data_IF_330886565479
#
_entry.id   IF_330886565479
#
_cell.length_a   1.000
_cell.length_b   1.000
_cell.length_c   1.000
_cell.angle_alpha   90.00
_cell.angle_beta   90.00
_cell.angle_gamma   90.00
#
_symmetry.space_group_name_H-M   'P 1'
#
loop_
_entity.id
_entity.type
_entity.pdbx_description
1 polymer ?
#
# COMPACT_ATOMS: atom_id res chain seq x y z
N UNK A 1 3.84 -7.05 -18.90
CA UNK A 1 4.35 -6.51 -17.30
C UNK A 1 2.86 -7.06 -16.46
N UNK A 2 2.40 -7.93 -15.46
CA UNK A 2 1.62 -7.79 -14.70
C UNK A 2 1.51 -7.17 -13.47
N UNK A 3 0.20 -6.56 -12.73
CA UNK A 3 0.42 -6.49 -11.71
C UNK A 3 1.34 -6.99 -10.47
N UNK A 4 0.92 -8.13 -10.32
CA UNK A 4 1.73 -9.09 -9.55
C UNK A 4 3.40 -9.01 -9.90
N UNK A 5 3.27 -8.83 -10.99
CA UNK A 5 4.78 -8.66 -11.56
C UNK A 5 5.53 -7.49 -10.93
N UNK A 6 5.62 -6.30 -11.11
CA UNK A 6 5.98 -5.72 -10.48
C UNK A 6 5.38 -5.16 -8.72
N UNK A 7 4.52 -5.89 -8.12
CA UNK A 7 4.58 -5.59 -7.10
C UNK A 7 5.43 -6.79 -6.70
N UNK A 8 5.69 -8.19 -6.85
CA UNK A 8 6.82 -8.87 -6.49
C UNK A 8 8.33 -8.17 -6.98
N UNK A 9 8.27 -7.27 -8.10
CA UNK A 9 9.51 -7.04 -8.25
C UNK A 9 9.64 -5.73 -7.55
N UNK A 10 9.23 -4.65 -7.29
CA UNK A 10 8.78 -3.63 -5.76
C UNK A 10 9.47 -4.25 -4.51
N UNK A 11 8.63 -4.97 -3.96
CA UNK A 11 8.51 -6.00 -2.57
C UNK A 11 9.32 -7.06 -2.45
N UNK A 12 10.37 -7.01 -2.55
CA UNK A 12 11.55 -7.98 -2.79
C UNK A 12 12.13 -8.48 -1.71
N UNK A 13 12.33 -7.26 -0.70
CA UNK A 13 12.76 -7.58 0.70
C UNK A 13 11.90 -7.91 1.59
N UNK A 14 11.91 -8.42 2.52
CA UNK A 14 11.61 -8.37 4.33
C UNK A 14 10.99 -6.89 4.77
N UNK A 15 11.76 -5.97 4.41
CA UNK A 15 11.60 -4.92 4.95
C UNK A 15 10.64 -3.98 4.49
N UNK A 16 10.69 -4.02 2.74
CA UNK A 16 9.33 -3.17 1.42
C UNK A 16 8.36 -4.44 2.19
N UNK A 17 8.36 -5.49 2.07
CA UNK A 17 7.12 -6.12 2.82
C UNK A 17 6.48 -5.95 4.22
N UNK A 18 7.59 -5.58 5.14
CA UNK A 18 6.80 -5.42 6.10
C UNK A 18 5.96 -3.60 6.39
N UNK A 19 6.69 -2.73 5.23
CA UNK A 19 6.23 -1.52 5.20
C UNK A 19 4.77 -1.46 4.16
N UNK A 20 4.90 -2.56 3.28
CA UNK A 20 3.67 -2.90 2.51
C UNK A 20 2.17 -3.49 3.90
N UNK A 21 2.86 -4.34 4.66
CA UNK A 21 1.56 -4.95 5.70
C UNK A 21 1.41 -3.59 6.69
N UNK A 22 2.11 -2.94 6.89
CA UNK A 22 1.65 -1.53 7.43
C UNK A 22 0.96 -1.02 7.10
N UNK A 23 0.96 -0.80 5.64
CA UNK A 23 0.59 0.39 5.12
C UNK A 23 -1.20 -0.60 4.93
N UNK A 24 -0.85 -1.86 4.64
CA UNK A 24 -2.49 -2.07 4.67
C UNK A 24 -3.12 -2.10 5.56
N UNK A 25 -2.58 -2.09 6.90
CA UNK A 25 -3.36 -2.44 8.16
C UNK A 25 -3.63 -1.15 8.31
N UNK A 26 -3.10 0.02 8.33
CA UNK A 26 -4.12 1.26 8.01
C UNK A 26 -5.21 1.52 7.63
N UNK A 27 -5.37 0.32 6.04
CA UNK A 27 -6.57 0.28 5.41
C UNK A 27 -7.52 -0.56 6.35
N UNK A 28 -6.97 -1.72 6.46
CA UNK A 28 -7.69 -2.18 7.36
C UNK A 28 -8.70 -1.63 8.49
N UNK A 29 -7.95 -1.03 9.45
CA UNK A 29 -8.97 -0.08 10.17
C UNK A 29 -9.76 0.72 9.55
N UNK A 30 -11.17 0.80 10.31
CA UNK A 30 -12.10 1.64 9.40
C UNK A 30 -11.91 2.76 10.24
N UNK A 31 -11.42 2.96 11.20
CA UNK A 31 -11.33 4.67 11.59
C UNK A 31 -10.56 5.52 10.51
N UNK A 32 -9.29 5.03 10.84
CA UNK A 32 -8.54 5.21 10.10
C UNK A 32 -8.83 5.24 7.98
N UNK A 33 -9.17 4.21 7.81
CA UNK A 33 -10.02 4.14 5.97
C UNK A 33 -10.82 5.38 5.94
N UNK A 34 -11.87 5.91 7.15
CA UNK A 34 -12.87 6.72 6.64
C UNK A 34 -11.93 8.34 6.58
N UNK A 35 -10.93 8.27 7.45
CA UNK A 35 -10.01 9.58 7.46
C UNK A 35 -9.07 9.67 6.04
N UNK A 36 -8.96 8.52 5.92
CA UNK A 36 -8.25 8.64 3.99
C UNK A 36 -8.56 8.69 3.12
N UNK A 37 -10.17 7.98 2.86
CA UNK A 37 -10.83 8.50 1.79
C UNK A 37 -11.87 9.19 1.40
N UNK A 38 -12.19 10.03 0.16
CA UNK A 38 -12.98 10.90 0.49
C UNK A 38 -14.59 10.43 -0.23
N UNK A 39 -15.86 11.28 0.17
CA UNK A 39 -17.13 10.61 0.17
C UNK A 39 -17.47 10.89 -1.58
N UNK A 40 -16.55 11.18 -2.16
CA UNK A 40 -17.15 12.06 -3.73
C UNK A 40 -15.94 10.87 -4.92
N UNK A 41 -14.79 10.29 -4.22
CA UNK A 41 -13.99 9.58 -4.92
C UNK A 41 -13.86 8.09 -4.12
N UNK A 42 -13.89 7.24 -5.07
CA UNK A 42 -13.93 5.91 -5.27
C UNK A 42 -12.60 5.38 -4.99
N UNK A 43 -12.10 5.58 -3.97
CA UNK A 43 -10.11 5.20 -3.95
C UNK A 43 -9.64 6.02 -2.52
N UNK A 44 -8.49 5.56 -2.36
CA UNK A 44 -7.50 6.16 -1.73
C UNK A 44 -7.24 7.47 -1.79
N UNK A 45 -7.46 8.61 -1.38
CA UNK A 45 -7.45 10.06 -1.01
C UNK A 45 -5.70 9.97 -0.69
N UNK A 46 -5.06 10.19 -1.85
CA UNK A 46 -3.38 10.24 -1.66
C UNK A 46 -3.15 11.55 -0.74
N UNK A 47 -3.47 12.43 -0.94
CA UNK A 47 -3.23 13.42 -0.01
C UNK A 47 -3.74 13.81 1.64
N UNK A 48 -4.69 12.99 1.93
CA UNK A 48 -4.92 12.52 3.13
C UNK A 48 -4.54 11.44 3.77
N UNK A 49 -4.49 10.42 3.10
CA UNK A 49 -3.15 9.33 3.35
C UNK A 49 -1.75 9.98 3.79
N UNK A 50 -1.34 11.35 2.94
CA UNK A 50 0.18 11.58 3.31
C UNK A 50 -0.37 12.23 4.40
N UNK A 51 -1.35 13.05 4.80
CA UNK A 51 -1.51 13.63 5.90
C UNK A 51 -1.42 13.13 7.34
N UNK A 52 -2.11 12.25 7.07
CA UNK A 52 -1.87 10.80 7.78
C UNK A 52 -0.98 10.21 8.88
N UNK A 53 -0.01 9.88 7.31
CA UNK A 53 0.94 9.10 7.54
C UNK A 53 1.91 10.28 8.05
N UNK A 54 2.35 11.56 7.49
CA UNK A 54 3.20 12.58 8.55
C UNK A 54 3.04 12.74 9.85
N UNK A 55 1.38 12.35 10.58
CA UNK A 55 1.14 12.68 11.77
C UNK A 55 2.08 11.37 12.92
N UNK A 56 1.47 10.35 12.18
CA UNK A 56 2.12 8.92 12.88
C UNK A 56 2.96 8.20 12.60
N UNK A 57 3.78 8.12 11.25
CA UNK A 57 4.85 7.48 10.98
C UNK A 57 5.25 8.02 9.70
N UNK A 58 5.97 9.27 9.58
CA UNK A 58 6.55 10.13 8.53
C UNK A 58 7.65 9.25 7.74
N UNK A 59 8.10 8.45 8.23
CA UNK A 59 9.26 7.08 7.43
C UNK A 59 8.04 6.33 6.23
N UNK A 60 6.64 6.39 6.38
CA UNK A 60 6.13 5.70 5.36
C UNK A 60 5.73 7.05 4.16
N UNK A 61 5.56 8.08 4.45
CA UNK A 61 5.91 8.91 3.18
C UNK A 61 6.44 8.42 2.02
N UNK A 62 7.65 8.77 2.56
CA UNK A 62 8.82 8.53 1.04
C UNK A 62 8.43 7.14 0.66
N UNK A 63 7.49 6.26 1.59
CA UNK A 63 7.13 4.27 0.75
C UNK A 63 5.97 4.83 -0.08
N UNK A 64 4.81 5.30 0.23
CA UNK A 64 4.31 5.34 -0.84
C UNK A 64 4.13 6.32 -2.05
N UNK A 65 5.00 7.54 -1.76
CA UNK A 65 5.76 8.58 -2.32
C UNK A 65 6.88 7.61 -3.41
N UNK A 66 7.39 6.87 -2.83
CA UNK A 66 7.67 5.58 -4.18
C UNK A 66 6.93 4.52 -4.90
N UNK A 67 5.91 4.45 -4.29
CA UNK A 67 5.01 3.84 -5.15
C UNK A 67 4.24 4.24 -6.08
N UNK A 68 3.87 5.99 -5.68
CA UNK A 68 3.35 6.67 -6.70
C UNK A 68 4.43 7.08 -7.95
N UNK A 69 5.47 6.91 -7.55
CA UNK A 69 6.06 7.92 -8.32
C UNK A 69 7.51 7.15 -9.69
N UNK A 70 7.56 6.05 -8.59
CA UNK A 70 8.20 4.80 -9.47
C UNK A 70 7.52 3.53 -9.98
N UNK A 71 6.42 3.48 -9.85
CA UNK A 71 5.76 2.16 -10.21
C UNK A 71 4.63 2.61 -11.08
N UNK A 72 3.94 2.20 -11.76
CA UNK A 72 2.78 2.10 -12.38
C UNK A 72 1.80 1.75 -12.17
N UNK A 73 2.25 1.43 -10.86
CA UNK A 73 1.11 0.40 -9.63
C UNK A 73 -0.01 1.39 -9.30
N UNK A 74 -1.58 1.13 -9.50
CA UNK A 74 -2.12 1.88 -9.02
C UNK A 74 -2.68 1.63 -7.11
N UNK A 75 -2.18 3.20 -6.65
CA UNK A 75 -2.20 2.81 -4.93
C UNK A 75 -3.44 2.27 -4.68
N UNK A 76 -5.15 1.99 -4.94
CA UNK A 76 -5.88 1.37 -4.20
C UNK A 76 -5.96 0.35 -4.72
N UNK A 77 -5.03 -0.48 -5.58
CA UNK A 77 -4.48 -1.68 -5.99
C UNK A 77 -3.49 -2.18 -5.32
N UNK A 78 -2.95 -1.77 -4.86
CA UNK A 78 -1.92 -2.11 -3.45
C UNK A 78 -2.49 -1.82 -2.46
N UNK A 79 -3.29 -1.04 -1.93
CA UNK A 79 -3.98 -1.02 -1.26
C UNK A 79 -5.14 -1.84 -0.69
N UNK A 80 -5.77 -2.10 -2.14
CA UNK A 80 -7.39 -3.03 -1.34
C UNK A 80 -7.40 -4.41 -2.68
N UNK A 81 -6.47 -4.10 -2.82
CA UNK A 81 -6.51 -5.78 -3.41
C UNK A 81 -6.54 -6.80 -2.50
N UNK A 82 -7.17 -8.62 -2.62
CA UNK A 82 -6.72 -8.98 -1.64
C UNK A 82 -5.37 -10.25 -2.16
N UNK A 83 -4.40 -9.79 -1.21
CA UNK A 83 -3.19 -10.79 -1.15
C UNK A 83 -2.70 -10.98 0.06
N UNK A 84 -1.95 -12.34 -0.34
CA UNK A 84 -0.92 -12.90 0.51
C UNK A 84 0.28 -12.25 0.57
N UNK A 85 0.96 -11.86 1.77
CA UNK A 85 1.80 -11.20 1.65
C UNK A 85 3.18 -12.22 2.64
N UNK A 86 3.93 -13.01 2.69
CA UNK A 86 4.92 -13.96 2.78
C UNK A 86 6.85 -12.97 3.36
N UNK A 87 6.64 -12.85 4.62
CA UNK A 87 7.79 -12.51 4.94
C UNK A 87 9.39 -12.84 4.38
N UNK A 88 8.64 -14.41 3.76
CA UNK A 88 9.72 -15.15 3.20
C UNK A 88 10.16 -14.56 1.97
N UNK A 89 11.45 -15.27 1.31
CA UNK A 89 11.19 -14.76 -0.16
C UNK A 89 10.20 -15.53 -1.03
N UNK A 90 9.58 -15.76 -0.89
CA UNK A 90 8.25 -16.38 -1.58
C UNK A 90 7.48 -14.92 -2.17
N UNK A 91 7.07 -15.11 -3.04
CA UNK A 91 6.28 -14.25 -4.24
C UNK A 91 4.64 -14.00 -3.29
N UNK A 92 4.51 -12.68 -3.50
CA UNK A 92 3.36 -11.83 -3.04
C UNK A 92 2.46 -12.49 -3.94
N UNK A 93 1.18 -13.59 -3.48
CA UNK A 93 -0.12 -14.07 -4.29
C UNK A 93 -1.51 -13.90 -3.93
N UNK A 94 -2.57 -13.12 -4.56
CA UNK A 94 -3.75 -13.09 -4.33
C UNK A 94 -4.28 -14.59 -3.95
N UNK A 95 -5.24 -14.29 -3.07
CA UNK A 95 -5.94 -15.62 -2.77
C UNK A 95 -6.68 -15.65 -4.24
N UNK A 96 -7.18 -16.17 -4.50
CA UNK A 96 -8.16 -16.79 -5.56
C UNK A 96 -9.89 -17.01 -4.85
#
# INVERSE_FOLDING_TARGET
MTFADQLNAFFVSPSSRTKLITLRTFWRDWHVREQVTSSDEHGVNYEKLIGHLKAINPAMVSFVESIATTTSMNLDAVMRAPMRIPLTCQPITSPL
#
